data_IF_154015169207
#
_entry.id   IF_154015169207
#
_cell.length_a   1.000
_cell.length_b   1.000
_cell.length_c   1.000
_cell.angle_alpha   90.00
_cell.angle_beta   90.00
_cell.angle_gamma   90.00
#
_symmetry.space_group_name_H-M   'P 1'
#
loop_
_entity.id
_entity.type
_entity.pdbx_description
1 polymer ?
#
# COMPACT_ATOMS: atom_id res chain seq x y z
N UNK A 1 3.30 -11.15 -9.44
CA UNK A 1 2.43 -11.45 -7.97
C UNK A 1 3.04 -11.02 -6.83
N UNK A 2 2.36 -10.18 -5.84
CA UNK A 2 2.57 -9.26 -4.70
C UNK A 2 3.12 -10.27 -4.22
N UNK A 3 4.37 -9.90 -3.78
CA UNK A 3 5.92 -9.96 -3.09
C UNK A 3 6.13 -10.09 -1.85
N UNK A 4 5.74 -8.34 -1.37
CA UNK A 4 5.87 -7.64 -0.17
C UNK A 4 5.31 -6.49 -0.16
N UNK A 5 4.83 -6.01 1.10
CA UNK A 5 3.87 -4.76 1.49
C UNK A 5 5.38 -3.81 2.11
N UNK A 6 4.93 -2.68 2.62
CA UNK A 6 5.45 -1.90 3.15
C UNK A 6 4.80 -0.33 3.37
N UNK A 7 4.48 -0.56 4.50
CA UNK A 7 3.14 0.06 5.00
C UNK A 7 4.24 1.15 5.96
N UNK A 8 3.20 2.16 6.17
CA UNK A 8 3.87 3.46 7.46
C UNK A 8 2.66 4.35 7.96
N UNK A 9 2.04 4.39 8.80
CA UNK A 9 1.29 5.29 9.52
C UNK A 9 -0.27 5.12 9.37
N UNK A 10 -0.58 3.86 8.72
CA UNK A 10 -1.77 3.40 8.01
C UNK A 10 -2.08 2.08 9.41
N UNK A 11 -2.94 2.92 10.33
CA UNK A 11 -3.72 2.07 11.05
C UNK A 11 -2.90 1.93 12.16
N UNK A 12 -3.06 0.29 13.02
CA UNK A 12 -1.63 0.10 13.87
C UNK A 12 -0.44 0.14 13.63
N UNK A 13 0.01 0.48 11.76
CA UNK A 13 1.32 0.58 11.45
C UNK A 13 2.11 1.90 11.75
N UNK A 14 2.42 1.99 12.89
CA UNK A 14 3.21 3.57 12.84
C UNK A 14 4.46 3.91 12.06
N UNK A 15 5.41 2.89 12.56
CA UNK A 15 6.55 2.50 11.76
C UNK A 15 6.59 2.21 10.29
N UNK A 16 7.70 2.58 9.69
CA UNK A 16 7.86 1.93 8.29
C UNK A 16 8.11 0.23 8.61
N UNK A 17 6.75 -0.66 8.30
CA UNK A 17 7.05 -1.78 8.61
C UNK A 17 7.14 -2.24 7.37
N UNK A 18 8.20 -3.87 6.67
CA UNK A 18 8.28 -4.12 5.57
C UNK A 18 7.96 -5.21 5.51
N UNK A 19 6.75 -6.08 5.00
CA UNK A 19 6.10 -7.55 5.15
C UNK A 19 6.41 -8.54 4.04
N UNK A 20 7.45 -9.21 3.77
CA UNK A 20 7.94 -10.13 2.68
C UNK A 20 6.70 -11.67 2.79
N UNK A 21 5.74 -11.65 1.91
CA UNK A 21 4.97 -12.80 1.51
C UNK A 21 6.01 -13.88 0.89
N UNK A 22 5.44 -15.04 0.67
CA UNK A 22 5.76 -16.17 0.37
C UNK A 22 5.14 -16.31 -0.82
N UNK A 23 5.66 -17.18 -1.60
CA UNK A 23 4.83 -17.29 -3.24
C UNK A 23 4.01 -17.99 -3.09
N UNK A 24 3.67 -19.44 -2.07
CA UNK A 24 2.99 -19.88 -1.67
C UNK A 24 1.76 -19.78 -0.61
N UNK A 25 1.84 -20.13 0.55
CA UNK A 25 0.85 -19.89 1.63
C UNK A 25 1.83 -19.34 2.48
N UNK A 26 0.75 -18.13 2.89
CA UNK A 26 0.69 -17.11 3.88
C UNK A 26 -0.15 -17.28 5.24
N UNK A 27 0.54 -17.04 6.44
CA UNK A 27 -0.27 -17.78 7.39
C UNK A 27 -0.22 -16.46 8.62
N UNK A 28 -1.35 -15.61 8.85
CA UNK A 28 -1.58 -14.71 9.97
C UNK A 28 -1.72 -14.27 10.95
N UNK A 29 -0.56 -14.72 11.89
CA UNK A 29 -0.73 -15.40 13.38
C UNK A 29 -0.91 -13.28 14.33
N UNK A 30 -1.10 -13.76 15.57
CA UNK A 30 -1.16 -12.59 16.35
C UNK A 30 -2.09 -12.55 17.40
N UNK A 31 -1.92 -11.70 18.47
CA UNK A 31 -3.24 -11.68 19.65
C UNK A 31 -4.34 -10.57 18.95
N UNK A 32 -5.28 -10.39 19.51
CA UNK A 32 -6.34 -9.49 19.45
C UNK A 32 -5.91 -8.08 19.43
N UNK A 33 -5.96 -7.20 18.83
CA UNK A 33 -5.27 -5.94 18.61
C UNK A 33 -4.02 -5.48 18.40
N UNK A 34 -3.01 -6.84 17.30
CA UNK A 34 -2.08 -6.80 16.58
C UNK A 34 -2.02 -5.93 15.58
N UNK A 35 -2.80 -5.90 14.85
CA UNK A 35 -2.27 -5.07 13.84
C UNK A 35 -3.29 -5.73 12.72
N UNK A 36 -3.37 -7.41 13.15
CA UNK A 36 -4.18 -8.52 11.64
C UNK A 36 -5.23 -7.85 10.83
N UNK A 37 -6.19 -6.69 11.07
CA UNK A 37 -7.32 -6.29 10.55
C UNK A 37 -6.41 -5.33 9.68
N UNK A 38 -5.68 -4.15 10.59
CA UNK A 38 -4.92 -3.22 9.91
C UNK A 38 -4.11 -3.79 8.60
N UNK A 39 -3.39 -5.13 8.43
CA UNK A 39 -2.48 -5.59 7.74
C UNK A 39 -3.33 -6.05 6.73
N UNK A 40 -4.09 -6.50 6.92
CA UNK A 40 -5.65 -6.77 5.63
C UNK A 40 -6.48 -5.82 4.77
N UNK A 41 -6.64 -4.64 5.07
CA UNK A 41 -7.31 -3.48 5.25
C UNK A 41 -6.00 -2.73 4.09
N UNK A 42 -4.94 -3.11 3.99
CA UNK A 42 -3.81 -2.46 2.99
C UNK A 42 -4.34 -3.35 1.51
N UNK A 43 -4.77 -4.75 1.55
CA UNK A 43 -5.06 -5.31 0.34
C UNK A 43 -6.50 -5.07 0.17
N UNK A 44 -6.94 -4.72 0.64
CA UNK A 44 -8.49 -4.23 0.78
C UNK A 44 -8.68 -2.93 -0.43
N UNK A 45 -7.77 -1.84 0.27
CA UNK A 45 -7.43 -0.35 0.03
C UNK A 45 -7.03 -0.41 -1.92
N UNK A 46 -6.11 -1.47 -2.15
CA UNK A 46 -5.39 -1.90 -3.01
C UNK A 46 -6.82 -2.15 -4.20
N UNK A 47 -7.47 -3.23 -3.74
CA UNK A 47 -8.39 -4.49 -4.43
C UNK A 47 -9.66 -3.13 -4.80
N UNK A 48 -10.04 -2.26 -3.91
CA UNK A 48 -11.05 -1.52 -4.09
C UNK A 48 -10.54 0.34 -4.74
N UNK A 49 -9.12 0.30 -4.85
CA UNK A 49 -9.28 1.55 -5.29
C UNK A 49 -8.42 1.02 -7.19
N UNK A 50 -8.12 -0.82 -7.63
CA UNK A 50 -7.75 -0.64 -9.02
C UNK A 50 -9.03 -1.73 -9.48
N UNK A 51 -10.42 -2.34 -8.66
CA UNK A 51 -10.84 -3.04 -9.31
C UNK A 51 -12.18 -3.11 -8.85
N UNK A 52 -12.64 -2.49 -7.55
CA UNK A 52 -13.86 -2.66 -6.53
C UNK A 52 -14.52 -1.61 -6.92
N UNK A 53 -15.03 -0.76 -5.57
CA UNK A 53 -16.18 0.47 -5.86
C UNK A 53 -15.27 1.85 -6.20
N UNK A 54 -13.99 2.06 -5.92
CA UNK A 54 -13.28 2.79 -5.75
C UNK A 54 -12.87 3.21 -4.61
N UNK A 55 -11.75 4.15 -4.71
CA UNK A 55 -11.04 4.12 -2.97
C UNK A 55 -11.78 5.39 -2.35
N UNK A 56 -12.32 6.12 -3.05
CA UNK A 56 -13.09 6.99 -1.99
C UNK A 56 -14.31 6.14 -1.26
N UNK A 57 -15.05 5.58 -2.06
CA UNK A 57 -16.31 4.95 -1.61
C UNK A 57 -15.48 3.77 0.09
N UNK A 58 -14.23 3.39 -0.11
CA UNK A 58 -13.80 2.92 0.97
C UNK A 58 -13.53 3.68 1.75
N UNK A 59 -12.52 4.58 1.63
CA UNK A 59 -11.57 5.52 2.77
C UNK A 59 -12.50 6.26 3.19
N UNK A 60 -13.23 7.17 2.30
CA UNK A 60 -14.63 8.17 3.08
C UNK A 60 -15.24 7.73 3.28
N UNK A 61 -16.11 6.76 2.85
CA UNK A 61 -17.27 6.79 3.22
C UNK A 61 -17.46 5.46 4.35
N UNK A 62 -16.87 4.07 4.16
CA UNK A 62 -16.86 2.92 4.93
C UNK A 62 -15.57 3.07 6.34
N UNK A 63 -14.64 3.94 5.95
CA UNK A 63 -13.79 3.82 6.87
C UNK A 63 -13.49 5.64 7.75
N UNK A 64 -14.25 6.23 6.86
CA UNK A 64 -14.37 7.61 8.16
C UNK A 64 -13.52 8.50 7.71
N UNK A 65 -12.35 8.31 6.55
CA UNK A 65 -11.58 9.04 5.63
C UNK A 65 -9.97 9.20 6.94
N UNK A 66 -9.92 10.10 6.18
CA UNK A 66 -7.66 10.21 6.95
C UNK A 66 -7.63 10.31 8.60
N UNK A 67 -8.80 10.76 9.18
CA UNK A 67 -8.43 10.56 10.33
C UNK A 67 -8.44 9.46 10.84
N UNK A 68 -9.46 8.73 10.56
CA UNK A 68 -9.96 6.79 11.31
C UNK A 68 -8.77 6.23 10.58
N UNK A 69 -8.06 6.37 9.77
CA UNK A 69 -6.86 5.65 9.12
C UNK A 69 -5.47 5.48 9.26
N UNK A 70 -4.98 7.00 9.65
CA UNK A 70 -3.64 7.49 9.90
C UNK A 70 -3.73 7.04 11.39
N UNK A 71 -2.40 6.22 11.68
CA UNK A 71 -1.80 6.07 12.68
C UNK A 71 -1.90 7.07 13.58
N UNK A 72 -2.46 7.12 14.81
CA UNK A 72 -2.63 8.55 16.11
C UNK A 72 -1.67 8.49 17.42
N UNK A 73 -0.80 7.25 17.21
CA UNK A 73 0.04 6.56 18.48
C UNK A 73 0.95 7.77 18.71
N UNK A 74 0.64 8.57 20.20
CA UNK A 74 1.64 9.72 20.35
C UNK A 74 1.01 10.56 19.58
N UNK A 75 1.97 10.88 18.45
CA UNK A 75 1.33 12.11 17.21
C UNK A 75 0.66 12.03 16.53
N UNK A 76 -0.42 12.29 15.69
CA UNK A 76 -0.95 12.49 14.13
C UNK A 76 0.26 12.16 13.28
N UNK A 77 0.22 11.53 12.67
CA UNK A 77 1.61 11.75 10.95
C UNK A 77 0.95 12.45 10.13
N UNK A 78 1.48 13.07 9.03
CA UNK A 78 1.49 14.12 8.26
C UNK A 78 1.00 13.32 7.14
N UNK A 79 1.24 11.90 7.10
CA UNK A 79 0.79 11.13 5.78
C UNK A 79 1.17 9.69 5.85
N UNK A 80 0.28 8.81 5.09
CA UNK A 80 -0.23 7.22 5.05
C UNK A 80 0.61 7.20 4.01
N UNK A 81 1.53 5.87 4.38
CA UNK A 81 2.06 5.64 2.99
C UNK A 81 1.86 4.03 2.77
N UNK A 82 1.57 3.43 1.68
CA UNK A 82 1.62 1.95 1.08
C UNK A 82 2.10 2.03 -0.34
N UNK A 83 3.00 0.94 0.10
CA UNK A 83 3.90 0.00 -0.82
C UNK A 83 3.86 -1.15 -1.24
N UNK A 84 3.07 -1.59 -2.58
CA UNK A 84 2.95 -2.83 -2.92
C UNK A 84 4.21 -3.17 -3.65
N UNK A 85 5.10 -4.28 -3.32
CA UNK A 85 5.99 -4.61 -4.50
C UNK A 85 5.67 -5.82 -5.13
N UNK A 86 5.29 -5.87 -6.34
CA UNK A 86 4.81 -6.96 -7.23
C UNK A 86 6.11 -7.23 -7.82
N UNK A 87 6.62 -8.81 -7.78
CA UNK A 87 7.69 -9.73 -8.78
C UNK A 87 7.40 -9.73 -9.74
N UNK A 88 8.41 -9.01 -10.50
CA UNK A 88 9.06 -9.23 -11.73
C UNK A 88 8.82 -10.87 -13.18
N UNK A 89 9.44 -11.42 -11.95
CA UNK A 89 9.24 -12.96 -12.61
C UNK A 89 8.21 -13.48 -12.81
N UNK A 90 7.26 -13.14 -12.03
CA UNK A 90 5.84 -13.51 -11.96
C UNK A 90 4.98 -12.72 -12.60
N UNK A 91 5.09 -11.53 -12.66
CA UNK A 91 4.60 -10.86 -13.53
C UNK A 91 4.46 -10.94 -15.41
N UNK A 92 6.40 -10.98 -15.49
CA UNK A 92 6.49 -11.66 -16.93
C UNK A 92 5.80 -13.06 -17.65
N UNK A 93 5.59 -13.68 -15.96
CA UNK A 93 4.93 -15.35 -16.52
C UNK A 93 3.59 -15.55 -16.87
N UNK A 94 2.96 -13.85 -16.20
CA UNK A 94 1.31 -13.44 -16.49
C UNK A 94 1.25 -12.92 -17.90
N UNK A 95 2.57 -12.12 -18.02
CA UNK A 95 2.00 -11.19 -19.16
C UNK A 95 3.47 -11.42 -19.88
N UNK A 96 3.51 -12.11 -21.03
CA UNK A 96 4.77 -12.08 -21.89
C UNK A 96 5.36 -10.75 -21.93
N UNK A 97 4.66 -9.82 -22.28
CA UNK A 97 4.81 -8.18 -22.50
C UNK A 97 5.37 -7.68 -21.72
N UNK A 98 5.13 -8.14 -20.56
CA UNK A 98 5.89 -7.24 -19.48
C UNK A 98 6.91 -6.74 -19.72
N UNK A 99 7.41 -4.98 -19.41
CA UNK A 99 8.48 -4.21 -19.78
C UNK A 99 9.30 -4.72 -18.56
N UNK A 100 8.73 -4.93 -17.37
CA UNK A 100 9.82 -4.65 -15.89
C UNK A 100 10.39 -6.23 -15.46
N UNK A 101 12.20 -5.35 -15.64
CA UNK A 101 13.05 -6.80 -15.54
C UNK A 101 13.25 -6.86 -13.97
N UNK A 102 13.14 -6.10 -13.20
CA UNK A 102 13.14 -5.86 -12.27
C UNK A 102 11.82 -5.49 -11.61
N UNK A 103 11.73 -5.97 -9.87
CA UNK A 103 10.41 -6.08 -9.17
C UNK A 103 9.67 -4.55 -9.43
N UNK A 104 8.45 -4.34 -9.16
CA UNK A 104 7.81 -2.85 -9.39
C UNK A 104 7.15 -2.54 -8.23
N UNK A 105 7.35 -1.19 -7.86
CA UNK A 105 6.77 -0.56 -6.64
C UNK A 105 5.84 0.19 -6.75
N UNK A 106 4.79 0.27 -6.33
CA UNK A 106 3.34 0.86 -6.31
C UNK A 106 3.15 1.31 -4.92
N UNK A 107 3.24 2.60 -4.79
CA UNK A 107 3.06 3.57 -4.00
C UNK A 107 2.16 4.46 -3.59
N UNK A 108 1.45 4.46 -2.57
CA UNK A 108 0.21 5.30 -2.47
C UNK A 108 0.71 5.75 -0.84
N UNK A 109 0.47 7.34 -1.50
CA UNK A 109 1.34 8.02 -0.20
C UNK A 109 -0.20 9.27 0.02
N UNK A 110 -1.05 8.90 1.41
CA UNK A 110 -2.07 9.81 1.26
C UNK A 110 -2.15 11.11 2.50
N UNK A 111 -2.26 12.29 1.81
CA UNK A 111 -2.24 13.45 2.71
C UNK A 111 -3.18 13.97 3.11
N UNK A 112 -3.37 14.54 4.10
CA UNK A 112 -4.51 15.32 4.81
C UNK A 112 -4.83 16.58 4.19
N UNK A 113 -5.97 17.14 3.53
CA UNK A 113 -6.12 18.52 2.88
C UNK A 113 -7.42 19.40 3.67
N UNK A 114 -6.89 20.27 4.24
CA UNK A 114 -8.12 21.30 4.93
C UNK A 114 -8.16 20.63 6.35
N UNK A 115 -10.02 19.93 6.86
CA UNK A 115 -10.30 19.98 8.05
C UNK A 115 -10.85 18.44 7.92
N UNK A 116 -11.19 18.16 6.69
CA UNK A 116 -11.70 16.61 6.40
C UNK A 116 -11.52 15.85 5.03
N UNK A 117 -10.64 16.59 4.42
CA UNK A 117 -10.13 16.25 3.07
C UNK A 117 -9.13 15.39 2.96
N UNK A 118 -8.64 15.13 2.04
CA UNK A 118 -7.13 14.34 1.59
C UNK A 118 -6.76 14.70 0.36
N UNK A 119 -5.37 14.39 -0.43
CA UNK A 119 -5.31 13.77 -1.48
C UNK A 119 -4.16 12.61 -1.30
N UNK A 120 -4.14 12.16 -2.71
CA UNK A 120 -3.72 11.06 -3.07
C UNK A 120 -2.63 11.17 -4.17
N UNK A 121 -1.02 11.05 -3.73
CA UNK A 121 -0.27 10.22 -4.70
C UNK A 121 -0.04 9.21 -5.25
N UNK A 122 0.08 9.06 -6.11
CA UNK A 122 0.57 7.60 -6.07
C UNK A 122 1.95 7.21 -7.27
N UNK A 123 2.39 6.77 -7.31
CA UNK A 123 4.15 6.35 -7.89
C UNK A 123 4.23 5.14 -7.92
N UNK A 124 4.28 4.82 -9.34
CA UNK A 124 5.16 3.59 -9.83
C UNK A 124 6.71 3.17 -10.44
N UNK A 125 7.18 2.99 -9.81
CA UNK A 125 8.38 2.84 -10.20
C UNK A 125 9.30 1.43 -10.07
N UNK A 126 10.59 1.62 -10.74
CA UNK A 126 11.49 0.60 -10.07
C UNK A 126 12.37 0.79 -9.73
N UNK A 127 13.56 -0.13 -9.40
CA UNK A 127 14.81 0.05 -9.07
C UNK A 127 15.86 -0.73 -10.45
N UNK A 128 16.83 -0.12 -10.68
CA UNK A 128 17.67 -0.24 -11.87
C UNK A 128 18.95 0.23 -11.50
N UNK A 129 19.99 -0.73 -11.37
CA UNK A 129 21.38 -0.38 -10.81
C UNK A 129 21.68 0.79 -9.71
N UNK A 130 20.41 0.73 -8.51
CA UNK A 130 20.31 1.32 -7.96
C UNK A 130 19.68 2.93 -8.06
N UNK A 131 19.45 3.14 -9.40
CA UNK A 131 18.21 4.44 -9.73
C UNK A 131 17.31 4.13 -9.61
N UNK A 132 16.06 5.26 -9.19
CA UNK A 132 14.59 5.04 -9.29
C UNK A 132 13.99 5.25 -10.60
N UNK A 133 13.91 3.87 -11.19
CA UNK A 133 12.76 4.56 -13.02
C UNK A 133 11.92 4.97 -12.47
N UNK A 134 11.04 6.37 -12.62
CA UNK A 134 9.58 6.32 -12.16
C UNK A 134 8.63 6.57 -13.48
N UNK A 135 7.80 5.32 -13.69
CA UNK A 135 6.87 5.36 -14.78
C UNK A 135 5.80 5.77 -14.87
N UNK A 136 5.20 6.29 -13.70
CA UNK A 136 3.89 7.48 -13.00
C UNK A 136 4.06 8.11 -11.75
N UNK A 137 4.29 9.13 -11.64
CA UNK A 137 4.19 9.94 -11.06
C UNK A 137 2.91 10.59 -11.04
N UNK A 138 2.05 10.98 -9.89
CA UNK A 138 0.72 11.46 -10.08
C UNK A 138 0.12 11.76 -8.70
#
# INVERSE_FOLDING_TARGET
>A
MLKQLILQNFFSFKDRTTITLNSDINVLLGINGSGKTSFLNAFHLLYEGVVGKGFEALFQEQWGGYEQVVNVNKKRAAYIELTYVFDAEALRKNDPSSPFETDVYYCISIHPSGATGYFINEKLYVHHQNEQVVYLDY
#
